data_IF_857739340296
#
_entry.id   IF_857739340296
#
_cell.length_a   1.000
_cell.length_b   1.000
_cell.length_c   1.000
_cell.angle_alpha   90.00
_cell.angle_beta   90.00
_cell.angle_gamma   90.00
#
_symmetry.space_group_name_H-M   'P 1'
#
loop_
_entity.id
_entity.type
_entity.pdbx_description
1 polymer ?
#
# COMPACT_ATOMS: atom_id res chain seq x y z
N UNK A 1 28.03 -6.70 7.73
CA UNK A 1 26.75 -6.68 6.69
C UNK A 1 26.72 -6.10 5.63
N UNK A 2 25.86 -6.37 4.09
CA UNK A 2 26.18 -4.91 3.41
C UNK A 2 24.49 -4.70 3.64
N UNK A 3 25.08 -3.20 3.37
CA UNK A 3 23.20 -2.29 4.04
C UNK A 3 22.14 -3.23 3.06
N UNK A 4 22.26 -3.84 1.98
CA UNK A 4 21.08 -4.21 1.11
C UNK A 4 21.21 -6.08 1.99
N UNK A 5 21.80 -6.63 2.71
CA UNK A 5 21.38 -8.08 2.86
C UNK A 5 20.63 -7.39 4.43
N UNK A 6 20.95 -6.35 4.96
CA UNK A 6 19.99 -5.59 6.04
C UNK A 6 18.69 -5.69 5.63
N UNK A 7 18.30 -4.52 4.75
CA UNK A 7 17.27 -4.46 4.07
C UNK A 7 16.12 -5.65 3.62
N UNK A 8 16.69 -6.71 3.20
CA UNK A 8 16.59 -7.64 2.54
C UNK A 8 16.01 -8.83 4.23
N UNK A 9 16.27 -8.59 4.85
CA UNK A 9 16.20 -9.19 6.03
C UNK A 9 15.08 -8.55 7.13
N UNK A 10 15.32 -7.51 7.13
CA UNK A 10 14.11 -6.19 7.67
C UNK A 10 12.80 -6.77 6.89
N UNK A 11 12.93 -6.50 5.58
CA UNK A 11 11.45 -6.10 4.64
C UNK A 11 10.78 -7.97 4.82
N UNK A 12 11.72 -9.13 4.91
CA UNK A 12 11.24 -10.27 4.82
C UNK A 12 10.63 -10.17 6.44
N UNK A 13 10.91 -9.81 7.41
CA UNK A 13 10.83 -9.93 9.16
C UNK A 13 9.43 -9.21 8.74
N UNK A 14 9.16 -7.95 8.53
CA UNK A 14 8.14 -7.01 8.10
C UNK A 14 6.91 -7.41 7.30
N UNK A 15 7.16 -8.54 6.65
CA UNK A 15 5.87 -8.48 5.57
C UNK A 15 5.45 -10.09 6.82
N UNK A 16 6.58 -11.32 6.78
CA UNK A 16 5.88 -12.37 7.47
C UNK A 16 5.61 -11.51 9.06
N UNK A 17 5.62 -10.70 9.96
CA UNK A 17 5.02 -10.26 11.27
C UNK A 17 3.43 -9.43 10.29
N UNK A 18 3.12 -9.03 9.32
CA UNK A 18 1.72 -8.35 8.42
C UNK A 18 1.27 -9.53 7.97
N UNK A 19 1.62 -10.78 7.32
CA UNK A 19 0.85 -11.84 6.95
C UNK A 19 0.34 -12.43 8.28
N UNK A 20 0.88 -12.62 9.44
CA UNK A 20 0.33 -13.11 10.91
C UNK A 20 -0.55 -12.13 11.32
N UNK A 21 -0.69 -11.09 11.39
CA UNK A 21 -0.90 -10.07 11.92
C UNK A 21 -2.59 -9.89 11.39
N UNK A 22 -2.50 -9.84 9.65
CA UNK A 22 -3.15 -9.75 9.00
C UNK A 22 -3.83 -8.75 8.75
N UNK A 23 -3.22 -7.39 9.29
CA UNK A 23 -3.19 -6.10 9.98
C UNK A 23 -4.06 -5.02 8.10
N UNK A 24 -3.49 -5.82 7.23
CA UNK A 24 -3.59 -5.08 6.25
C UNK A 24 -5.14 -5.52 6.17
N UNK A 25 -5.43 -7.12 5.26
CA UNK A 25 -6.37 -7.62 5.15
C UNK A 25 -7.92 -7.11 6.42
N UNK A 26 -7.64 -7.24 7.72
CA UNK A 26 -8.08 -6.64 8.40
C UNK A 26 -8.79 -5.50 8.91
N UNK A 27 -8.33 -4.58 8.79
CA UNK A 27 -8.19 -2.52 8.50
C UNK A 27 -7.83 -1.92 7.31
N UNK A 28 -6.61 -2.26 6.33
CA UNK A 28 -6.82 -1.38 5.88
C UNK A 28 -7.65 -1.38 4.37
N UNK A 29 -7.88 -3.03 4.29
CA UNK A 29 -8.98 -3.25 3.28
C UNK A 29 -10.55 -2.98 3.66
N UNK A 30 -11.05 -3.46 4.49
CA UNK A 30 -12.15 -2.48 4.67
C UNK A 30 -12.27 -0.95 4.62
N UNK A 31 -11.24 -0.23 5.32
CA UNK A 31 -11.08 0.83 4.88
C UNK A 31 -11.17 1.20 3.89
N UNK A 32 -10.69 0.67 2.74
CA UNK A 32 -10.12 1.14 1.91
C UNK A 32 -11.49 0.63 1.02
N UNK A 33 -12.22 -0.26 0.92
CA UNK A 33 -13.42 -1.05 0.61
C UNK A 33 -14.60 -0.20 1.05
N UNK A 34 -14.64 0.55 2.32
CA UNK A 34 -15.43 1.64 2.61
C UNK A 34 -15.63 2.78 1.64
N UNK A 35 -14.54 3.66 1.81
CA UNK A 35 -14.04 4.78 0.82
C UNK A 35 -14.54 4.64 -0.56
N UNK A 36 -14.36 3.22 -1.37
CA UNK A 36 -14.57 2.82 -2.82
C UNK A 36 -16.27 3.38 -2.74
N UNK A 37 -17.02 2.69 -1.63
CA UNK A 37 -18.41 2.43 -1.84
C UNK A 37 -18.49 3.60 -1.60
N UNK A 38 -18.16 4.45 -0.66
CA UNK A 38 -18.67 5.79 -0.51
C UNK A 38 -18.74 6.57 -1.29
N UNK A 39 -17.51 6.91 -2.43
CA UNK A 39 -17.32 7.40 -3.70
C UNK A 39 -18.66 6.73 -4.63
N UNK A 40 -19.24 5.80 -4.75
CA UNK A 40 -20.01 5.37 -5.52
C UNK A 40 -21.26 5.59 -5.08
N UNK A 41 -21.67 5.94 -3.98
CA UNK A 41 -23.35 6.38 -3.68
C UNK A 41 -22.87 7.92 -3.65
N UNK A 42 -21.24 8.58 -3.51
CA UNK A 42 -22.03 9.94 -3.16
C UNK A 42 -21.55 11.06 -4.84
N UNK A 43 -21.38 9.71 -6.04
CA UNK A 43 -21.57 10.37 -7.29
C UNK A 43 -22.99 9.96 -8.05
N UNK A 44 -23.11 8.80 -7.53
CA UNK A 44 -24.98 8.64 -8.03
C UNK A 44 -25.18 8.80 -9.52
N UNK A 45 -24.12 8.64 -10.14
CA UNK A 45 -24.13 8.86 -11.60
C UNK A 45 -22.90 8.19 -12.30
N UNK A 46 -23.39 7.22 -12.94
CA UNK A 46 -22.57 5.52 -13.34
C UNK A 46 -21.52 6.96 -14.47
N UNK A 47 -21.96 7.56 -15.57
CA UNK A 47 -20.88 8.25 -16.42
C UNK A 47 -20.20 9.83 -15.64
N UNK A 48 -20.64 10.04 -14.62
CA UNK A 48 -19.29 10.70 -13.98
C UNK A 48 -18.66 9.78 -13.27
N UNK A 49 -18.87 8.75 -12.82
CA UNK A 49 -18.18 7.61 -11.58
C UNK A 49 -17.16 7.21 -13.01
N UNK A 50 -17.44 6.41 -13.82
CA UNK A 50 -16.92 5.59 -14.47
C UNK A 50 -15.81 6.89 -15.00
N UNK A 51 -15.83 8.28 -15.37
CA UNK A 51 -14.74 9.66 -15.86
C UNK A 51 -13.61 9.42 -14.51
N UNK A 52 -14.35 9.41 -13.62
CA UNK A 52 -13.58 10.14 -12.13
C UNK A 52 -12.67 9.05 -11.40
N UNK A 53 -13.50 7.40 -11.96
CA UNK A 53 -12.90 6.25 -11.35
C UNK A 53 -11.71 6.27 -11.55
N UNK A 54 -10.28 6.16 -12.21
CA UNK A 54 -9.40 6.34 -12.14
C UNK A 54 -8.34 7.67 -11.00
N UNK A 55 -9.12 8.75 -10.55
CA UNK A 55 -8.76 9.77 -9.66
C UNK A 55 -9.54 9.08 -8.03
N UNK A 56 -10.05 8.38 -7.84
CA UNK A 56 -10.98 7.64 -6.61
C UNK A 56 -9.75 6.75 -6.75
N UNK A 57 -9.47 5.28 -7.63
CA UNK A 57 -8.51 4.82 -6.92
C UNK A 57 -7.10 5.58 -6.36
N UNK A 58 -6.70 6.22 -7.18
CA UNK A 58 -5.36 6.91 -6.47
C UNK A 58 -6.09 7.40 -4.93
N UNK A 59 -7.01 8.68 -4.89
CA UNK A 59 -7.36 8.69 -3.60
C UNK A 59 -7.82 7.86 -2.78
N UNK A 60 -8.16 6.66 -2.48
CA UNK A 60 -8.52 5.38 -2.21
C UNK A 60 -6.92 4.48 -1.92
N UNK A 61 -6.18 4.81 -2.31
CA UNK A 61 -4.72 4.64 -2.14
C UNK A 61 -3.85 5.27 -1.54
N UNK A 62 -4.33 6.77 -1.99
CA UNK A 62 -3.51 7.51 -0.83
C UNK A 62 -4.05 7.62 0.90
N UNK A 63 -5.48 7.70 0.65
CA UNK A 63 -5.94 7.24 2.31
C UNK A 63 -5.62 5.97 2.28
N UNK A 64 -5.20 5.33 2.36
CA UNK A 64 -4.72 3.71 2.50
C UNK A 64 -3.89 3.74 3.17
N UNK A 65 -2.81 4.56 2.47
CA UNK A 65 -1.35 4.63 3.17
C UNK A 65 -0.77 5.46 4.01
N UNK A 66 -1.55 6.31 4.28
CA UNK A 66 -1.60 7.01 5.20
C UNK A 66 -2.08 5.80 6.85
N UNK A 67 -2.94 5.32 6.54
CA UNK A 67 -3.69 4.00 7.27
C UNK A 67 -2.40 3.35 7.86
N UNK A 68 -1.26 2.58 6.54
CA UNK A 68 -0.52 1.81 6.86
C UNK A 68 0.75 2.11 6.82
N UNK A 69 1.28 3.70 6.55
CA UNK A 69 2.36 3.84 7.48
C UNK A 69 2.41 4.25 8.79
N UNK A 70 1.07 4.45 9.49
CA UNK A 70 0.63 4.64 10.78
C UNK A 70 0.80 3.29 11.62
N UNK A 71 0.11 2.42 10.88
CA UNK A 71 0.48 0.89 11.57
C UNK A 71 1.70 0.33 11.49
N UNK A 72 2.47 0.84 10.31
CA UNK A 72 3.71 0.57 10.54
C UNK A 72 4.70 0.82 11.71
N UNK A 73 5.11 2.12 11.87
CA UNK A 73 5.36 3.12 12.85
C UNK A 73 4.53 2.73 14.51
N UNK A 74 3.82 2.34 14.61
CA UNK A 74 2.74 1.86 15.98
C UNK A 74 2.92 0.36 16.47
N UNK A 75 3.94 -0.37 15.31
CA UNK A 75 3.94 -1.37 15.86
C UNK A 75 5.82 -1.52 15.95
N UNK A 76 6.24 -1.10 15.26
CA UNK A 76 7.47 -0.76 16.06
C UNK A 76 8.02 0.05 17.18
N UNK A 77 7.34 1.07 17.47
CA UNK A 77 7.17 1.69 18.72
C UNK A 77 6.65 1.00 20.08
N UNK A 78 6.12 0.24 19.87
CA UNK A 78 5.24 -0.84 20.60
C UNK A 78 6.17 -1.95 20.80
N UNK A 79 7.11 -2.15 20.18
CA UNK A 79 7.85 -3.13 20.39
C UNK A 79 9.39 -3.22 20.83
N UNK A 80 9.70 -1.87 20.87
CA UNK A 80 11.07 -0.78 20.82
C UNK A 80 12.08 -1.52 19.86
N UNK A 81 11.80 -2.04 18.77
CA UNK A 81 12.18 -2.71 17.85
C UNK A 81 13.37 -2.10 17.27
N UNK A 82 13.42 -0.60 16.98
CA UNK A 82 14.14 0.58 16.49
C UNK A 82 14.86 0.75 17.39
N UNK A 83 15.20 0.87 18.59
CA UNK A 83 16.01 1.02 19.54
C UNK A 83 16.95 0.03 19.63
N UNK A 84 16.13 -1.46 20.07
CA UNK A 84 16.86 -2.47 19.96
C UNK A 84 17.92 -2.46 18.72
N UNK A 85 17.37 -2.45 17.62
CA UNK A 85 18.04 -2.16 16.17
C UNK A 85 19.36 -1.49 16.30
N UNK A 86 19.35 -0.49 17.07
CA UNK A 86 20.12 1.21 17.15
C UNK A 86 20.98 0.55 18.03
N UNK A 87 20.94 -0.07 19.14
CA UNK A 87 22.03 -0.32 19.92
C UNK A 87 22.88 -1.73 19.55
N UNK A 88 22.28 -2.30 18.44
CA UNK A 88 22.51 -3.73 18.02
C UNK A 88 23.75 -3.38 16.89
N UNK A 89 24.46 -1.62 16.62
CA UNK A 89 24.98 -1.85 15.72
C UNK A 89 24.85 -1.76 14.18
N UNK A 90 23.36 -1.68 13.82
CA UNK A 90 22.80 -2.12 12.45
C UNK A 90 22.66 -0.73 11.91
N UNK A 91 23.04 -0.69 10.49
CA UNK A 91 23.30 0.23 9.59
C UNK A 91 21.67 0.88 9.66
N UNK A 92 21.84 1.85 9.97
CA UNK A 92 20.32 2.52 9.79
C UNK A 92 19.80 2.72 8.46
N UNK A 93 20.35 3.19 7.49
CA UNK A 93 20.13 3.24 5.89
C UNK A 93 19.50 1.42 5.39
N UNK A 94 20.14 0.56 6.15
CA UNK A 94 19.61 -0.50 5.70
C UNK A 94 18.09 -1.05 6.50
N UNK A 95 17.84 -0.58 7.57
CA UNK A 95 16.47 -0.79 8.36
C UNK A 95 15.93 0.26 7.36
N UNK A 96 16.13 1.64 6.79
CA UNK A 96 14.87 2.34 6.25
C UNK A 96 14.56 1.80 5.00
N UNK A 97 15.49 1.39 4.27
CA UNK A 97 15.43 0.47 2.88
C UNK A 97 14.47 -0.91 2.80
N UNK A 98 14.82 -1.43 3.73
CA UNK A 98 13.73 -2.83 4.30
C UNK A 98 12.38 -2.32 4.68
N UNK A 99 12.22 -1.19 5.22
CA UNK A 99 11.11 -1.19 5.84
C UNK A 99 10.21 -0.38 4.50
N UNK A 100 10.67 0.77 4.07
CA UNK A 100 10.52 1.39 2.58
C UNK A 100 9.95 0.45 1.52
N UNK A 101 10.73 -0.74 1.62
CA UNK A 101 10.43 -2.18 0.79
C UNK A 101 9.16 -2.96 0.47
N UNK A 102 9.49 -2.83 2.38
CA UNK A 102 8.24 -3.75 3.22
C UNK A 102 6.59 -3.04 2.58
N UNK A 103 7.07 -2.13 3.02
CA UNK A 103 5.55 -0.71 2.83
C UNK A 103 5.37 -0.89 0.92
N UNK A 104 6.19 -0.61 0.25
CA UNK A 104 5.86 -1.09 -0.73
C UNK A 104 5.25 -1.95 -1.45
N UNK A 105 5.83 -3.41 -1.21
CA UNK A 105 5.26 -4.34 -1.29
C UNK A 105 3.81 -4.48 -0.80
N UNK A 106 3.23 -4.00 0.33
CA UNK A 106 2.25 -4.07 1.02
C UNK A 106 1.16 -3.03 0.05
N UNK A 107 1.98 -2.14 -0.10
CA UNK A 107 0.51 -0.92 -0.85
C UNK A 107 0.46 -1.11 -2.34
N UNK A 108 1.46 -2.16 -2.90
CA UNK A 108 1.37 -2.59 -4.14
C UNK A 108 0.27 -3.84 -4.39
N UNK A 109 0.20 -4.52 -3.05
CA UNK A 109 -1.01 -5.48 -3.05
C UNK A 109 -2.10 -4.45 -3.05
N UNK A 110 -2.54 -3.73 -2.22
CA UNK A 110 -2.97 -3.22 -1.92
C UNK A 110 -4.35 -2.26 -3.38
N UNK A 111 -2.86 -1.94 -4.43
CA UNK A 111 -3.56 -1.01 -5.07
C UNK A 111 -3.88 -2.13 -5.94
N UNK A 112 -3.16 -3.10 -6.41
CA UNK A 112 -4.00 -4.35 -7.20
C UNK A 112 -5.19 -4.45 -6.50
N UNK A 113 -5.61 -4.88 -5.46
CA UNK A 113 -7.04 -5.30 -5.33
C UNK A 113 -7.92 -4.17 -5.25
N UNK A 114 -7.40 -2.50 -4.96
CA UNK A 114 -8.20 -1.50 -5.57
C UNK A 114 -8.36 -1.67 -6.82
N UNK A 115 -7.42 -1.76 -7.78
CA UNK A 115 -8.05 -1.92 -9.09
C UNK A 115 -9.23 -2.62 -9.97
N UNK A 116 -9.07 -4.08 -8.85
CA UNK A 116 -9.97 -5.12 -8.75
C UNK A 116 -11.13 -4.39 -8.80
N UNK A 117 -11.36 -3.77 -7.55
CA UNK A 117 -12.67 -3.68 -6.68
C UNK A 117 -13.45 -2.45 -7.87
N UNK A 118 -12.36 -1.55 -8.32
CA UNK A 118 -12.81 -0.16 -9.32
C UNK A 118 -13.25 -0.72 -10.44
N UNK A 119 -12.70 -2.07 -11.26
CA UNK A 119 -13.31 -3.16 -12.46
C UNK A 119 -15.03 -3.69 -12.00
N UNK A 120 -14.84 -3.93 -10.69
CA UNK A 120 -16.75 -4.69 -9.91
C UNK A 120 -17.11 -3.54 -9.81
N UNK A 121 -16.94 -2.49 -8.99
CA UNK A 121 -17.79 -1.40 -8.07
C UNK A 121 -18.07 -0.23 -9.26
N UNK A 122 -16.86 -0.02 -10.00
CA UNK A 122 -17.08 1.17 -11.01
C UNK A 122 -17.27 0.55 -12.23
N UNK A 123 -17.24 -0.60 -12.67
CA UNK A 123 -17.66 -0.97 -14.10
C UNK A 123 -16.81 -0.67 -14.99
N UNK A 124 -15.47 -0.13 -14.71
CA UNK A 124 -14.23 0.45 -15.18
C UNK A 124 -13.63 -0.51 -16.13
N UNK A 125 -13.75 -0.06 -17.62
CA UNK A 125 -12.95 -1.05 -18.93
C UNK A 125 -11.90 -0.67 -18.49
N UNK A 126 -10.82 -1.65 -18.86
CA UNK A 126 -9.44 -1.43 -18.92
C UNK A 126 -9.20 -1.78 -20.12
N UNK A 127 -8.91 -0.40 -21.14
CA UNK A 127 -8.15 -0.63 -21.84
C UNK A 127 -7.05 -1.04 -22.83
N UNK A 128 -6.75 -1.97 -23.59
CA UNK A 128 -5.72 -3.20 -23.33
C UNK A 128 -4.48 -2.46 -23.89
N UNK A 129 -4.62 -0.89 -24.86
CA UNK A 129 -3.43 -0.43 -25.04
C UNK A 129 -3.26 1.30 -23.85
N UNK A 130 -3.88 0.71 -22.74
CA UNK A 130 -3.68 1.62 -21.41
C UNK A 130 -2.97 0.86 -20.71
N UNK A 131 -2.55 -0.63 -20.51
CA UNK A 131 -1.49 -1.16 -19.95
C UNK A 131 -0.54 -0.94 -19.43
N UNK A 132 0.25 -0.48 -20.36
CA UNK A 132 1.80 0.23 -20.10
C UNK A 132 1.82 1.47 -19.05
N UNK A 133 0.33 2.42 -19.37
CA UNK A 133 0.41 3.33 -18.59
C UNK A 133 -0.16 2.61 -17.08
N UNK A 134 -0.87 2.09 -17.11
CA UNK A 134 -1.14 1.42 -15.92
C UNK A 134 -0.16 1.66 -14.62
N UNK A 135 0.65 0.17 -15.36
CA UNK A 135 2.07 -0.47 -14.96
C UNK A 135 2.86 0.72 -14.71
N UNK A 136 2.79 1.74 -15.47
CA UNK A 136 4.10 2.31 -15.13
C UNK A 136 3.54 3.53 -13.94
N UNK A 137 2.34 3.85 -13.90
CA UNK A 137 1.53 4.61 -12.76
C UNK A 137 1.68 3.66 -11.52
N UNK A 138 1.29 2.74 -11.30
CA UNK A 138 1.20 1.30 -10.39
C UNK A 138 2.56 1.45 -9.97
N UNK A 139 3.75 1.40 -10.60
CA UNK A 139 4.80 1.28 -10.51
C UNK A 139 5.92 2.94 -10.02
N UNK A 140 5.18 3.96 -10.43
CA UNK A 140 5.73 5.22 -9.66
C UNK A 140 4.97 5.65 -8.83
N UNK A 141 3.73 5.82 -8.44
CA UNK A 141 3.15 5.33 -6.99
C UNK A 141 3.44 4.34 -5.57
N UNK A 142 4.42 3.07 -6.32
CA UNK A 142 4.45 2.31 -5.34
C UNK A 142 5.77 2.85 -4.82
N UNK A 143 6.68 2.99 -5.77
CA UNK A 143 8.15 3.80 -5.11
C UNK A 143 7.86 5.12 -4.30
N UNK A 144 6.95 6.00 -4.76
CA UNK A 144 6.46 7.31 -4.25
C UNK A 144 6.58 8.58 -5.11
N UNK A 145 6.75 8.27 -6.46
CA UNK A 145 6.97 9.20 -7.05
C UNK A 145 5.87 9.63 -7.87
#
# INVERSE_FOLDING_TARGET
MSAWQIARLVAAKDLRVEWRSRVVTNQVLPFAALVMVMFAFALDNDATLTRVAPGLVWLATLFSLLVLVQRAFAVETADGALDALQVAGVRPSGIFLGKAMALAAQLAVLEAVLLVAAVLLYRTEVPVGGVGVLLATYVAATAGL
#
